data_IF_785404803542
#
_entry.id   IF_785404803542
#
_cell.length_a   1.000
_cell.length_b   1.000
_cell.length_c   1.000
_cell.angle_alpha   90.00
_cell.angle_beta   90.00
_cell.angle_gamma   90.00
#
_symmetry.space_group_name_H-M   'P 1'
#
loop_
_entity.id
_entity.type
_entity.pdbx_description
1 polymer ?
#
# COMPACT_ATOMS: atom_id res chain seq x y z
N UNK A 1 -16.54 -48.35 2.36
CA UNK A 1 -14.49 -47.65 2.38
C UNK A 1 -14.09 -46.90 1.20
N UNK A 2 -14.25 -46.01 0.58
CA UNK A 2 -14.38 -44.93 -0.49
C UNK A 2 -13.30 -43.85 -0.47
N UNK A 3 -11.74 -44.27 -0.61
CA UNK A 3 -11.24 -43.00 -1.12
C UNK A 3 -11.42 -42.27 -1.93
N UNK A 4 -11.41 -40.50 -1.23
CA UNK A 4 -11.71 -39.21 -1.96
C UNK A 4 -10.16 -39.35 -2.78
N UNK A 5 -11.01 -39.04 -4.26
CA UNK A 5 -9.84 -39.25 -5.13
C UNK A 5 -9.62 -37.33 -5.42
N UNK A 6 -9.82 -36.53 -4.36
CA UNK A 6 -10.08 -35.42 -4.99
C UNK A 6 -8.10 -34.94 -3.92
N UNK A 7 -7.71 -36.11 -3.38
CA UNK A 7 -6.53 -35.58 -2.79
C UNK A 7 -5.02 -35.53 -3.34
N UNK A 8 -4.92 -36.41 -4.89
CA UNK A 8 -4.15 -36.38 -5.36
C UNK A 8 -3.50 -35.27 -6.55
N UNK A 9 -4.29 -34.58 -7.14
CA UNK A 9 -3.89 -33.76 -7.92
C UNK A 9 -3.27 -32.22 -8.00
N UNK A 10 -3.32 -32.25 -6.72
CA UNK A 10 -2.46 -30.66 -6.28
C UNK A 10 -0.68 -30.63 -6.37
N UNK A 11 -0.69 -31.66 -6.66
CA UNK A 11 1.01 -31.43 -7.15
C UNK A 11 1.51 -31.42 -8.44
N UNK A 12 0.73 -32.07 -9.20
CA UNK A 12 1.36 -31.89 -10.61
C UNK A 12 0.87 -30.48 -11.36
N UNK A 13 -0.01 -30.50 -11.37
CA UNK A 13 -0.35 -28.84 -11.91
C UNK A 13 -0.58 -27.88 -10.78
N UNK A 14 -0.56 -26.31 -10.65
CA UNK A 14 -1.05 -26.03 -10.02
C UNK A 14 -0.47 -24.00 -10.59
N UNK A 15 -1.27 -23.13 -10.06
CA UNK A 15 -0.34 -21.46 -10.18
C UNK A 15 0.00 -21.38 -9.21
N UNK A 16 1.25 -21.08 -8.86
CA UNK A 16 1.57 -20.12 -7.37
C UNK A 16 1.86 -18.54 -8.01
N UNK A 17 1.62 -17.89 -6.71
CA UNK A 17 1.42 -16.64 -7.07
C UNK A 17 2.58 -16.00 -5.65
N UNK A 18 3.31 -15.29 -6.25
CA UNK A 18 4.84 -14.73 -5.01
C UNK A 18 4.29 -13.29 -5.21
N UNK A 19 5.13 -12.96 -4.11
CA UNK A 19 4.77 -11.28 -3.44
C UNK A 19 6.61 -10.86 -3.76
N UNK A 20 6.48 -10.30 -5.33
CA UNK A 20 8.30 -10.08 -5.95
C UNK A 20 8.16 -10.54 -6.97
N UNK A 21 9.60 -10.28 -7.23
CA UNK A 21 10.15 -11.10 -8.55
C UNK A 21 10.67 -11.89 -8.85
N UNK A 22 10.91 -12.69 -7.54
CA UNK A 22 11.76 -14.04 -7.62
C UNK A 22 11.05 -15.20 -6.99
N UNK A 23 11.55 -16.59 -7.03
CA UNK A 23 11.11 -17.80 -6.68
C UNK A 23 11.25 -17.84 -5.21
N UNK A 24 12.06 -16.95 -4.71
CA UNK A 24 12.49 -16.38 -3.38
C UNK A 24 11.73 -15.95 -2.55
N UNK A 25 10.44 -15.37 -2.97
CA UNK A 25 9.78 -14.17 -2.86
C UNK A 25 8.78 -14.99 -1.68
N UNK A 26 7.39 -14.50 -0.86
CA UNK A 26 6.99 -14.55 -0.68
C UNK A 26 5.59 -15.77 -1.47
N UNK A 27 5.15 -16.58 -0.73
CA UNK A 27 4.22 -17.22 -1.49
C UNK A 27 2.76 -16.81 -0.76
N UNK A 28 1.93 -16.51 -1.75
CA UNK A 28 0.60 -15.82 -1.14
C UNK A 28 -0.36 -16.91 -1.24
N UNK A 29 -0.19 -17.60 -2.65
CA UNK A 29 -0.87 -18.95 -2.37
C UNK A 29 -0.70 -20.00 -3.65
N UNK A 30 -1.19 -21.21 -3.78
CA UNK A 30 -0.99 -22.12 -4.50
C UNK A 30 -2.30 -22.85 -4.49
N UNK A 31 -2.46 -22.86 -6.39
CA UNK A 31 -3.82 -23.12 -6.50
C UNK A 31 -3.83 -24.16 -7.30
N UNK A 32 -5.70 -25.30 -7.40
CA UNK A 32 -4.98 -26.27 -8.43
C UNK A 32 -6.63 -26.94 -8.32
N UNK A 33 -7.52 -26.18 -8.08
CA UNK A 33 -8.90 -26.61 -8.55
C UNK A 33 -9.77 -26.12 -9.50
N UNK A 34 -11.08 -26.57 -9.95
CA UNK A 34 -11.81 -25.78 -10.88
C UNK A 34 -12.57 -24.82 -9.85
N UNK A 35 -12.31 -23.90 -8.71
CA UNK A 35 -12.72 -23.11 -8.01
C UNK A 35 -11.78 -21.83 -8.53
N UNK A 36 -11.94 -20.50 -9.02
CA UNK A 36 -11.24 -19.28 -8.84
C UNK A 36 -10.68 -19.33 -7.80
N UNK A 37 -9.38 -18.75 -7.10
CA UNK A 37 -8.69 -18.48 -6.29
C UNK A 37 -9.47 -17.03 -5.86
N UNK A 38 -9.61 -16.45 -4.56
CA UNK A 38 -9.71 -14.67 -4.22
C UNK A 38 -8.72 -14.07 -4.93
N UNK A 39 -9.51 -12.85 -5.00
CA UNK A 39 -8.45 -11.67 -5.29
C UNK A 39 -7.11 -11.70 -4.70
N UNK A 40 -5.86 -11.24 -5.02
CA UNK A 40 -4.75 -11.35 -4.47
C UNK A 40 -4.60 -9.87 -5.03
N UNK A 41 -3.79 -8.84 -3.98
CA UNK A 41 -3.14 -7.75 -3.69
C UNK A 41 -1.60 -7.92 -3.25
N UNK A 42 -0.68 -7.29 -3.89
CA UNK A 42 0.52 -7.17 -3.42
C UNK A 42 0.92 -6.31 -2.56
N UNK A 43 1.94 -6.95 -1.45
CA UNK A 43 2.78 -5.85 -0.66
C UNK A 43 3.46 -4.46 -1.66
N UNK A 44 4.39 -5.33 -2.80
CA UNK A 44 4.77 -4.55 -4.27
C UNK A 44 4.67 -4.27 -4.90
N UNK A 45 5.38 -3.43 -6.13
CA UNK A 45 4.85 -3.31 -7.68
C UNK A 45 5.23 -4.64 -8.52
N UNK A 46 5.70 -5.61 -7.85
CA UNK A 46 5.69 -6.55 -8.40
C UNK A 46 4.98 -7.87 -7.91
N UNK A 47 4.54 -9.12 -8.94
CA UNK A 47 4.02 -10.07 -8.00
C UNK A 47 4.79 -11.49 -9.48
N UNK A 48 5.03 -12.46 -9.17
CA UNK A 48 5.48 -13.30 -9.72
C UNK A 48 4.55 -14.17 -9.97
N UNK A 49 4.01 -14.53 -10.89
CA UNK A 49 3.04 -15.71 -11.49
C UNK A 49 3.57 -16.84 -12.00
N UNK A 50 3.61 -18.16 -11.39
CA UNK A 50 3.86 -19.26 -12.01
C UNK A 50 3.36 -20.50 -12.59
N UNK A 51 3.30 -20.53 -13.53
CA UNK A 51 2.48 -21.72 -13.67
C UNK A 51 2.76 -23.20 -14.22
N UNK A 52 2.77 -24.01 -13.25
CA UNK A 52 2.78 -25.70 -13.59
C UNK A 52 2.56 -26.83 -14.05
N UNK A 53 2.35 -27.83 -14.84
CA UNK A 53 1.44 -29.24 -15.56
C UNK A 53 2.54 -29.70 -15.65
N UNK A 54 2.10 -30.55 -15.78
CA UNK A 54 2.63 -32.35 -16.28
C UNK A 54 2.23 -32.73 -17.25
N UNK A 55 2.70 -34.17 -17.87
CA UNK A 55 2.33 -34.30 -18.86
C UNK A 55 0.64 -35.04 -19.47
N UNK A 56 0.17 -35.30 -18.09
CA UNK A 56 -1.23 -35.74 -18.30
C UNK A 56 -2.37 -35.03 -17.62
N UNK A 57 -3.72 -35.00 -18.14
CA UNK A 57 -5.11 -34.41 -17.50
C UNK A 57 -5.13 -33.49 -17.47
N UNK A 58 -5.02 -32.76 -18.46
CA UNK A 58 -4.91 -31.03 -18.93
C UNK A 58 -6.55 -30.61 -18.32
N UNK A 59 -6.81 -29.68 -18.01
CA UNK A 59 -7.77 -29.14 -18.14
C UNK A 59 -8.42 -27.79 -18.80
N UNK A 60 -9.09 -27.23 -18.69
CA UNK A 60 -9.21 -25.60 -19.37
C UNK A 60 -8.50 -24.61 -19.09
N UNK A 61 -7.54 -24.51 -18.08
CA UNK A 61 -6.53 -23.34 -17.62
C UNK A 61 -7.28 -22.64 -17.12
N UNK A 62 -6.66 -21.26 -16.71
CA UNK A 62 -6.84 -20.39 -16.15
C UNK A 62 -6.90 -18.94 -17.05
N UNK A 63 -7.96 -17.90 -16.67
CA UNK A 63 -7.80 -16.69 -16.92
C UNK A 63 -7.93 -15.56 -16.11
N UNK A 64 -6.76 -14.36 -15.87
CA UNK A 64 -6.65 -13.76 -14.98
C UNK A 64 -6.56 -11.87 -15.68
N UNK A 65 -7.56 -11.06 -14.86
CA UNK A 65 -7.27 -9.59 -15.14
C UNK A 65 -6.00 -8.97 -13.70
N UNK A 66 -5.54 -8.72 -14.11
CA UNK A 66 -4.28 -8.01 -13.40
C UNK A 66 -4.90 -6.07 -13.87
N UNK A 67 -4.63 -5.59 -12.94
CA UNK A 67 -4.92 -3.95 -12.88
C UNK A 67 -3.94 -3.55 -11.86
N UNK A 68 -3.46 -1.91 -11.79
CA UNK A 68 -2.77 -1.67 -10.92
C UNK A 68 -3.66 -1.05 -9.77
N UNK A 69 -3.49 -2.29 -8.55
CA UNK A 69 -4.47 -1.84 -7.37
C UNK A 69 -3.63 -0.71 -6.68
N UNK A 70 -4.62 0.69 -6.82
CA UNK A 70 -3.87 2.19 -6.32
C UNK A 70 -4.35 1.96 -4.60
N UNK A 71 -3.11 1.27 -3.84
CA UNK A 71 -3.14 1.94 -2.58
C UNK A 71 -3.19 2.96 -2.52
N UNK A 72 -4.35 4.24 -2.08
CA UNK A 72 -4.57 5.36 -2.29
C UNK A 72 -4.21 6.22 -3.75
N UNK A 73 -5.28 6.94 -3.75
CA UNK A 73 -4.82 7.98 -4.54
C UNK A 73 -3.25 8.60 -4.82
N UNK A 74 -2.34 8.73 -5.74
CA UNK A 74 -1.45 9.41 -5.56
C UNK A 74 -1.59 11.09 -4.85
N UNK A 75 -1.62 11.20 -3.27
CA UNK A 75 -1.78 12.66 -3.13
C UNK A 75 -0.57 13.61 -2.80
N UNK A 76 0.63 12.39 -3.13
CA UNK A 76 1.69 13.48 -2.58
C UNK A 76 2.22 14.84 -3.29
N UNK A 77 2.98 15.77 -2.99
CA UNK A 77 2.43 17.01 -3.74
C UNK A 77 3.52 17.91 -3.16
N UNK A 78 4.24 18.22 -4.42
CA UNK A 78 5.47 19.67 -3.65
C UNK A 78 4.78 20.89 -4.12
N UNK A 79 5.15 21.72 -2.39
CA UNK A 79 4.94 23.68 -2.72
C UNK A 79 5.88 24.05 -3.18
N UNK A 80 5.87 25.01 -3.80
CA UNK A 80 6.76 26.33 -3.82
C UNK A 80 6.40 27.20 -3.58
N UNK A 81 5.11 28.09 -3.23
CA UNK A 81 4.21 29.03 -3.76
C UNK A 81 4.98 29.55 -1.83
N UNK A 82 5.41 30.67 -1.95
CA UNK A 82 5.35 31.43 -0.39
C UNK A 82 4.44 31.44 0.35
N UNK A 83 2.92 30.87 0.28
CA UNK A 83 2.05 30.52 1.01
C UNK A 83 1.12 29.10 0.24
N UNK A 84 0.23 28.75 1.38
CA UNK A 84 -0.37 27.90 0.90
C UNK A 84 -1.98 27.09 1.33
N UNK A 85 -2.82 26.47 0.79
CA UNK A 85 -3.14 25.91 1.83
C UNK A 85 -3.50 24.15 1.45
N UNK A 86 -2.76 23.24 2.36
CA UNK A 86 -2.87 21.97 2.01
C UNK A 86 -4.19 21.53 2.77
N UNK A 87 -4.88 20.61 2.18
CA UNK A 87 -5.98 19.00 2.74
C UNK A 87 -6.07 18.18 2.38
N UNK A 88 -6.20 17.20 3.56
CA UNK A 88 -6.62 15.89 3.28
C UNK A 88 -7.10 15.21 1.92
N UNK A 89 -7.13 13.83 1.40
CA UNK A 89 -7.96 14.21 0.18
C UNK A 89 -9.50 13.95 0.68
N UNK A 90 -10.69 14.86 -0.42
CA UNK A 90 -11.68 14.49 0.24
C UNK A 90 -12.60 14.92 1.42
N UNK A 91 -11.35 16.38 2.01
CA UNK A 91 -11.43 17.14 2.87
C UNK A 91 -12.89 18.44 2.41
N UNK A 92 -14.01 18.67 2.90
CA UNK A 92 -14.07 18.46 4.44
C UNK A 92 -14.93 17.07 4.76
N UNK A 93 -14.49 16.34 3.68
CA UNK A 93 -15.32 14.73 4.02
C UNK A 93 -14.42 14.23 4.44
N UNK A 94 -14.87 12.70 4.77
CA UNK A 94 -13.59 11.88 5.10
C UNK A 94 -12.93 11.64 4.23
N UNK A 95 -11.27 11.30 5.07
CA UNK A 95 -10.63 11.01 3.85
C UNK A 95 -10.63 9.64 3.97
N UNK A 96 -10.09 8.97 2.06
CA UNK A 96 -9.90 7.54 2.39
C UNK A 96 -9.26 7.06 2.75
N UNK A 97 -9.39 5.46 2.95
CA UNK A 97 -8.65 4.56 4.13
C UNK A 97 -7.51 4.26 3.16
N UNK A 98 -6.74 3.65 3.91
CA UNK A 98 -5.17 3.22 3.48
C UNK A 98 -4.55 4.02 2.27
N UNK A 99 -4.62 5.41 2.98
CA UNK A 99 -3.94 6.41 2.53
C UNK A 99 -2.82 6.89 2.97
N UNK A 100 -1.73 6.72 2.00
CA UNK A 100 -0.36 7.00 1.98
C UNK A 100 -0.17 8.68 1.04
N UNK A 101 0.26 9.51 2.13
CA UNK A 101 0.70 11.11 1.26
C UNK A 101 1.71 11.86 1.73
N UNK A 102 2.55 12.10 0.70
CA UNK A 102 3.80 12.70 0.83
C UNK A 102 3.72 14.29 0.82
N UNK A 103 3.69 14.86 1.59
CA UNK A 103 3.79 16.43 0.95
C UNK A 103 4.67 17.23 1.65
N UNK A 104 5.36 17.97 0.48
CA UNK A 104 6.68 18.56 0.52
C UNK A 104 6.79 20.53 0.55
N UNK A 105 7.02 21.17 1.15
CA UNK A 105 6.92 22.29 1.29
C UNK A 105 8.37 23.01 1.03
N UNK A 106 8.46 23.74 0.22
CA UNK A 106 10.28 23.99 -0.26
C UNK A 106 10.25 25.68 -0.36
N UNK A 107 10.80 26.26 0.95
CA UNK A 107 10.98 27.48 0.60
C UNK A 107 12.19 28.53 0.44
N UNK A 108 12.81 29.54 0.08
CA UNK A 108 13.98 30.21 -0.18
C UNK A 108 14.96 30.14 1.42
N UNK A 109 16.29 30.11 0.83
CA UNK A 109 16.88 30.19 1.76
C UNK A 109 16.90 31.61 2.89
N UNK A 110 16.59 31.16 3.80
CA UNK A 110 16.85 32.22 5.12
C UNK A 110 15.34 32.83 5.35
N UNK A 111 14.48 32.06 4.86
CA UNK A 111 12.83 32.37 5.16
C UNK A 111 12.68 31.05 5.75
N UNK A 112 11.33 31.66 7.17
CA UNK A 112 10.92 30.23 7.99
C UNK A 112 9.87 29.94 7.77
N UNK A 113 10.12 28.64 8.10
CA UNK A 113 8.06 28.12 7.71
C UNK A 113 7.73 28.25 8.57
N UNK A 114 6.10 28.88 8.81
CA UNK A 114 4.82 28.40 10.01
C UNK A 114 3.76 27.30 9.80
N UNK A 115 3.87 26.75 10.20
CA UNK A 115 2.50 25.76 9.83
C UNK A 115 1.65 25.62 10.85
N UNK A 116 0.11 26.64 10.59
CA UNK A 116 -0.88 26.72 11.35
C UNK A 116 -2.18 25.97 10.78
N UNK A 117 -2.92 24.33 11.61
CA UNK A 117 -3.60 23.61 11.76
C UNK A 117 -4.69 24.30 11.67
N UNK A 118 -5.95 24.67 10.49
CA UNK A 118 -7.35 25.31 10.96
C UNK A 118 -7.88 24.24 10.91
N UNK A 119 -7.97 23.09 10.48
CA UNK A 119 -9.05 22.52 11.49
C UNK A 119 -8.14 20.52 11.39
N UNK A 120 -8.11 19.95 12.23
CA UNK A 120 -7.93 18.91 12.72
C UNK A 120 -8.14 17.35 13.50
N UNK A 121 -8.86 16.25 12.57
CA UNK A 121 -9.84 15.19 12.66
C UNK A 121 -9.12 13.90 12.40
N UNK A 122 -8.70 12.97 12.72
CA UNK A 122 -7.73 11.77 12.36
C UNK A 122 -8.85 10.41 13.35
N UNK A 123 -8.04 9.57 12.95
CA UNK A 123 -9.19 8.22 13.92
C UNK A 123 -7.69 8.34 15.49
N UNK A 124 -8.83 8.31 16.13
CA UNK A 124 -8.30 8.55 17.50
C UNK A 124 -8.07 6.85 18.25
N UNK A 125 -7.06 7.16 18.76
CA UNK A 125 -6.29 5.97 19.71
C UNK A 125 -7.24 6.16 20.64
N UNK A 126 -8.22 4.90 21.55
CA UNK A 126 -8.80 4.86 22.31
C UNK A 126 -8.05 5.01 23.51
N UNK A 127 -6.90 4.83 23.77
CA UNK A 127 -6.46 5.08 25.39
C UNK A 127 -6.75 6.97 25.48
N UNK A 128 -6.99 6.57 26.59
CA UNK A 128 -7.20 7.72 27.59
C UNK A 128 -5.41 8.89 27.85
N UNK A 129 -5.72 9.79 27.53
CA UNK A 129 -4.89 10.85 27.25
C UNK A 129 -4.22 11.18 26.32
N UNK A 130 -4.33 10.92 25.12
CA UNK A 130 -3.84 10.92 23.30
C UNK A 130 -2.90 10.93 23.33
N UNK A 131 -2.11 9.98 24.31
CA UNK A 131 -0.70 9.55 24.40
C UNK A 131 -0.69 8.66 24.19
N UNK A 132 -1.18 7.45 23.03
CA UNK A 132 -1.24 6.68 22.55
C UNK A 132 -0.21 6.52 21.08
N UNK A 133 0.17 5.95 20.56
CA UNK A 133 1.36 5.46 19.73
C UNK A 133 0.94 5.97 17.75
N UNK A 134 -0.19 6.65 18.18
CA UNK A 134 -1.10 6.95 16.79
C UNK A 134 -1.58 5.64 16.24
N UNK A 135 -1.77 4.44 16.21
CA UNK A 135 -1.36 2.97 15.84
C UNK A 135 -2.15 3.44 14.59
N UNK A 136 -3.43 3.76 14.67
CA UNK A 136 -4.20 3.80 13.42
C UNK A 136 -4.23 4.55 12.20
N UNK A 137 -4.36 5.91 12.16
CA UNK A 137 -3.81 6.98 11.37
C UNK A 137 -2.99 8.23 11.90
N UNK A 138 -2.19 8.92 11.60
CA UNK A 138 -1.28 10.08 12.51
C UNK A 138 -1.13 10.49 10.59
N UNK A 139 -0.34 12.08 11.29
CA UNK A 139 0.21 12.71 10.53
C UNK A 139 1.88 13.22 11.31
N UNK A 140 2.35 12.72 10.64
CA UNK A 140 4.11 12.83 10.89
C UNK A 140 4.67 14.39 10.41
N UNK A 141 5.69 15.23 10.72
CA UNK A 141 6.52 16.12 10.51
C UNK A 141 7.67 16.41 10.66
N UNK A 142 8.34 16.12 9.63
CA UNK A 142 10.02 16.21 9.41
C UNK A 142 10.36 17.59 9.38
N UNK A 143 11.28 17.98 9.80
CA UNK A 143 12.23 19.74 9.54
C UNK A 143 13.51 19.11 8.94
N UNK A 144 13.24 18.40 7.06
CA UNK A 144 14.19 17.90 6.33
C UNK A 144 13.38 16.78 5.76
N UNK A 145 13.92 16.38 4.73
CA UNK A 145 13.66 14.85 3.69
C UNK A 145 14.53 14.22 4.85
N UNK A 146 14.01 12.46 4.18
CA UNK A 146 14.14 11.26 5.71
C UNK A 146 15.66 10.93 4.64
N UNK A 147 16.10 11.67 3.45
CA UNK A 147 17.34 11.12 2.72
C UNK A 147 17.90 12.39 2.24
N UNK A 148 18.10 13.00 2.97
CA UNK A 148 19.10 14.39 2.91
C UNK A 148 19.50 14.24 0.85
N UNK A 149 18.83 15.28 0.52
CA UNK A 149 19.90 16.20 -0.72
C UNK A 149 18.79 17.66 -1.40
N UNK A 150 18.44 17.96 -0.18
CA UNK A 150 18.07 19.63 -0.68
C UNK A 150 18.32 20.70 0.68
N UNK A 151 19.21 21.61 -0.36
CA UNK A 151 19.41 23.38 0.74
C UNK A 151 18.38 24.04 1.46
N UNK A 152 17.06 23.56 1.83
CA UNK A 152 16.11 23.96 2.58
C UNK A 152 14.92 23.26 3.40
N UNK A 153 14.54 24.26 4.19
CA UNK A 153 13.65 23.53 5.42
C UNK A 153 12.47 22.89 4.24
N UNK A 154 11.73 21.46 4.78
CA UNK A 154 11.57 21.01 4.11
C UNK A 154 10.71 20.18 5.24
N UNK A 155 9.23 20.23 4.98
CA UNK A 155 8.42 19.51 5.99
C UNK A 155 7.25 18.57 5.16
N UNK A 156 8.07 17.45 5.83
CA UNK A 156 7.13 16.20 4.90
C UNK A 156 6.21 15.51 6.03
N UNK A 157 4.85 15.50 5.37
CA UNK A 157 3.58 14.38 6.10
C UNK A 157 3.58 13.21 5.77
N UNK A 158 2.94 12.23 6.06
CA UNK A 158 2.80 11.23 6.04
C UNK A 158 0.89 10.49 6.41
N UNK A 159 0.07 10.63 6.30
CA UNK A 159 -0.69 9.72 6.60
C UNK A 159 -0.59 8.40 6.51
N UNK A 160 -0.69 7.52 7.36
CA UNK A 160 -0.71 6.11 7.52
C UNK A 160 -1.32 5.08 7.70
N UNK A 161 -1.77 3.61 7.98
CA UNK A 161 -2.31 2.61 8.03
C UNK A 161 -1.85 1.23 8.11
N UNK A 162 -1.23 0.53 9.20
CA UNK A 162 -0.79 -0.44 9.64
C UNK A 162 -1.77 -1.22 8.71
#
# INVERSE_FOLDING_TARGET
MFVSLHVFLHRYDYIEIRDGNSENADLLGKHCSNIAPPAVISSGPVLLIRFVSDYAHQGAGFSLRYEIFKTGSDCSRNFTSQNGIIESPGFPDKYPHNLECSFIIIVPPAMDLTLTFLSFDLENDPLPGGEGDCKYDWLEVWDGLPQGEFTGHTMQYSLFKP
#
